data_IF_252729530774
#
_entry.id   IF_252729530774
#
_cell.length_a   1.000
_cell.length_b   1.000
_cell.length_c   1.000
_cell.angle_alpha   90.00
_cell.angle_beta   90.00
_cell.angle_gamma   90.00
#
_symmetry.space_group_name_H-M   'P 1'
#
loop_
_entity.id
_entity.type
_entity.pdbx_description
1 polymer ?
#
# COMPACT_ATOMS: atom_id res chain seq x y z
N UNK A 1 14.21 -4.49 -21.42
CA UNK A 1 13.61 -3.30 -21.54
C UNK A 1 13.06 -2.71 -20.23
N UNK A 2 12.78 -3.90 -19.41
CA UNK A 2 12.12 -4.14 -18.16
C UNK A 2 13.32 -3.86 -16.90
N UNK A 3 14.63 -4.05 -17.10
CA UNK A 3 15.28 -4.25 -16.26
C UNK A 3 16.20 -2.65 -16.09
N UNK A 4 16.36 -1.71 -17.38
CA UNK A 4 16.64 -0.30 -17.62
C UNK A 4 16.30 0.31 -17.22
N UNK A 5 14.92 0.89 -17.91
CA UNK A 5 14.12 1.92 -18.22
C UNK A 5 13.47 2.06 -16.84
N UNK A 6 12.52 0.71 -16.24
CA UNK A 6 12.06 0.72 -15.19
C UNK A 6 13.22 1.29 -13.56
N UNK A 7 13.88 0.38 -14.05
CA UNK A 7 14.98 0.67 -12.66
C UNK A 7 15.26 1.71 -12.57
N UNK A 8 15.51 3.53 -12.94
CA UNK A 8 15.96 4.52 -13.00
C UNK A 8 14.80 5.02 -12.56
N UNK A 9 13.22 4.67 -12.73
CA UNK A 9 11.88 5.18 -12.67
C UNK A 9 11.65 5.05 -10.66
N UNK A 10 12.06 3.37 -10.26
CA UNK A 10 11.93 3.01 -9.28
C UNK A 10 13.18 3.49 -8.43
N UNK A 11 14.05 3.62 -8.89
CA UNK A 11 15.46 4.32 -7.81
C UNK A 11 14.59 6.21 -7.76
N UNK A 12 14.39 6.56 -8.71
CA UNK A 12 13.90 8.40 -8.80
C UNK A 12 12.31 8.34 -8.16
N UNK A 13 11.60 7.48 -7.69
CA UNK A 13 10.76 7.70 -7.10
C UNK A 13 10.99 7.05 -5.32
N UNK A 14 11.56 6.57 -5.25
CA UNK A 14 12.24 6.13 -3.90
C UNK A 14 13.43 6.81 -3.50
N UNK A 15 14.23 7.46 -4.28
CA UNK A 15 14.69 9.04 -3.72
C UNK A 15 13.88 10.19 -3.35
N UNK A 16 12.96 10.23 -4.26
CA UNK A 16 12.19 11.08 -3.22
C UNK A 16 11.52 11.28 -2.20
N UNK A 17 11.32 9.85 -1.85
CA UNK A 17 10.21 9.30 -0.71
C UNK A 17 11.72 9.43 0.43
N UNK A 18 12.89 8.77 0.10
CA UNK A 18 14.04 9.00 0.88
C UNK A 18 14.64 10.52 1.25
N UNK A 19 14.42 11.48 0.79
CA UNK A 19 14.37 12.96 0.95
C UNK A 19 13.87 13.52 2.06
N UNK A 20 12.40 13.12 1.37
CA UNK A 20 11.47 13.61 2.55
C UNK A 20 11.54 12.84 4.04
N UNK A 21 11.94 11.77 3.78
CA UNK A 21 11.83 10.90 4.98
C UNK A 21 13.67 11.57 6.20
N UNK A 22 14.49 12.18 5.43
CA UNK A 22 15.59 12.61 5.74
C UNK A 22 15.11 14.09 6.42
N UNK A 23 14.71 14.85 5.84
CA UNK A 23 13.98 16.17 5.85
C UNK A 23 13.03 15.71 7.38
N UNK A 24 12.52 14.91 7.55
CA UNK A 24 11.88 14.39 8.84
C UNK A 24 12.34 14.39 9.91
N UNK A 25 12.96 13.54 9.74
CA UNK A 25 13.96 12.93 11.08
C UNK A 25 15.11 14.46 11.38
N UNK A 26 15.16 15.55 10.67
CA UNK A 26 16.19 16.36 10.81
C UNK A 26 14.92 17.68 11.32
N UNK A 27 13.63 17.58 10.92
CA UNK A 27 12.13 18.15 11.76
C UNK A 27 12.05 17.85 13.43
N UNK A 28 12.44 16.21 13.27
CA UNK A 28 12.15 15.46 14.69
C UNK A 28 13.21 16.82 15.54
N UNK A 29 14.26 16.48 15.37
CA UNK A 29 15.77 16.92 15.91
C UNK A 29 15.25 17.85 16.56
N UNK A 30 14.45 19.08 15.66
CA UNK A 30 14.42 20.48 15.53
C UNK A 30 13.64 20.39 16.79
N UNK A 31 12.24 19.52 16.90
CA UNK A 31 11.36 19.61 17.60
C UNK A 31 11.47 19.33 18.93
N UNK A 32 12.81 18.70 19.15
CA UNK A 32 13.70 18.17 20.41
C UNK A 32 14.09 19.57 21.32
N UNK A 33 14.15 20.91 20.54
CA UNK A 33 14.31 22.13 21.00
C UNK A 33 13.42 22.71 21.17
N UNK A 34 11.98 22.40 21.25
CA UNK A 34 11.12 23.18 21.51
C UNK A 34 10.34 24.05 20.56
N UNK A 35 11.09 23.98 19.55
CA UNK A 35 10.56 24.96 18.37
C UNK A 35 8.48 24.23 18.16
N UNK A 36 7.68 25.24 17.90
CA UNK A 36 6.16 24.79 17.50
C UNK A 36 6.53 24.32 15.91
N UNK A 37 7.10 25.27 15.45
CA UNK A 37 7.54 25.52 13.52
C UNK A 37 8.00 24.13 13.62
N UNK A 38 8.94 23.30 14.20
CA UNK A 38 8.91 21.90 14.13
C UNK A 38 8.27 20.61 14.03
N UNK A 39 6.99 20.90 14.63
CA UNK A 39 6.02 19.79 14.98
C UNK A 39 5.15 20.37 14.10
N UNK A 40 4.72 21.55 13.27
CA UNK A 40 4.31 21.96 11.91
C UNK A 40 5.12 20.94 11.07
N UNK A 41 6.55 21.41 10.33
CA UNK A 41 6.76 21.00 9.69
C UNK A 41 7.21 19.28 9.50
N UNK A 42 7.47 18.44 10.82
CA UNK A 42 6.95 17.09 10.97
C UNK A 42 5.33 16.75 10.51
N UNK A 43 4.73 17.28 10.77
CA UNK A 43 3.17 16.92 10.60
C UNK A 43 2.85 16.89 8.87
N UNK A 44 3.58 18.14 8.63
CA UNK A 44 3.37 18.03 6.65
C UNK A 44 4.17 17.40 6.03
N UNK A 45 5.91 16.99 6.51
CA UNK A 45 6.57 16.38 6.44
C UNK A 45 5.97 14.66 5.80
N UNK A 46 5.45 14.36 6.91
CA UNK A 46 4.86 13.06 7.17
C UNK A 46 3.67 12.99 6.37
N UNK A 47 2.22 14.27 6.20
CA UNK A 47 1.51 14.11 5.10
C UNK A 47 1.95 13.87 3.61
N UNK A 48 2.89 14.72 3.25
CA UNK A 48 4.10 14.92 2.07
C UNK A 48 4.92 13.39 2.07
N UNK A 49 5.21 12.63 2.89
CA UNK A 49 5.85 11.18 2.35
C UNK A 49 4.93 10.45 2.20
N UNK A 50 3.13 10.42 3.17
CA UNK A 50 2.55 9.91 2.90
C UNK A 50 1.94 9.51 1.06
N UNK A 51 1.77 10.93 0.78
CA UNK A 51 1.23 11.54 -0.75
C UNK A 51 2.13 11.03 -2.09
N UNK A 52 3.19 10.85 -1.34
CA UNK A 52 4.88 10.37 -2.05
C UNK A 52 4.49 9.21 -2.68
N UNK A 53 4.79 8.30 -1.35
CA UNK A 53 4.68 6.93 -1.30
C UNK A 53 3.85 6.37 -1.93
N UNK A 54 1.99 7.18 -1.49
CA UNK A 54 1.07 6.55 -2.56
C UNK A 54 0.96 6.75 -4.23
N UNK A 55 1.55 8.36 -4.27
CA UNK A 55 1.37 8.68 -5.70
C UNK A 55 2.62 7.42 -6.42
N UNK A 56 3.72 7.48 -5.74
CA UNK A 56 4.96 6.17 -6.45
C UNK A 56 4.01 4.73 -6.42
N UNK A 57 3.05 4.61 -5.84
CA UNK A 57 2.34 3.46 -5.82
C UNK A 57 2.07 2.95 -7.07
N UNK A 58 1.16 3.85 -7.29
CA UNK A 58 0.06 4.11 -8.68
C UNK A 58 1.16 4.74 -10.32
N UNK A 59 1.80 5.10 -9.79
CA UNK A 59 3.28 5.46 -11.16
C UNK A 59 4.07 4.85 -11.38
N UNK A 60 4.34 3.11 -10.71
CA UNK A 60 5.00 2.03 -10.55
C UNK A 60 4.02 1.21 -11.34
N UNK A 61 2.98 1.51 -11.21
CA UNK A 61 1.76 0.49 -12.05
C UNK A 61 1.94 1.07 -13.45
N UNK A 62 1.60 2.01 -13.15
CA UNK A 62 1.77 2.71 -15.17
C UNK A 62 3.29 2.47 -15.84
N UNK A 63 4.26 2.58 -15.15
CA UNK A 63 5.61 1.94 -15.19
C UNK A 63 5.68 0.85 -15.86
N UNK A 64 4.96 -0.03 -15.00
CA UNK A 64 5.12 -1.65 -15.30
C UNK A 64 4.34 -2.00 -16.24
N UNK A 65 3.31 -1.53 -16.43
CA UNK A 65 1.93 -1.32 -17.76
C UNK A 65 2.54 -0.90 -18.86
N UNK A 66 2.68 0.05 -19.02
CA UNK A 66 3.00 0.74 -20.52
C UNK A 66 4.55 1.56 -20.78
N UNK A 67 4.91 1.06 -20.35
CA UNK A 67 6.77 1.65 -20.24
C UNK A 67 7.41 2.66 -20.24
N UNK A 68 5.85 3.87 -19.89
CA UNK A 68 6.52 5.14 -19.29
C UNK A 68 7.57 5.32 -18.57
N UNK A 69 8.21 6.79 -18.95
CA UNK A 69 9.27 7.15 -17.78
C UNK A 69 8.38 7.64 -16.67
N UNK A 70 8.96 7.72 -15.65
CA UNK A 70 8.24 8.20 -14.35
C UNK A 70 7.37 9.61 -14.46
N UNK A 71 7.95 10.40 -14.94
CA UNK A 71 7.45 11.86 -14.98
C UNK A 71 5.84 11.70 -15.43
N UNK A 72 6.28 11.34 -16.77
CA UNK A 72 5.09 10.59 -18.07
C UNK A 72 3.90 9.63 -16.65
N UNK A 73 4.13 8.91 -16.69
CA UNK A 73 3.52 8.13 -15.81
C UNK A 73 3.06 8.86 -14.60
N UNK A 74 3.66 9.55 -14.00
CA UNK A 74 2.99 10.28 -12.31
C UNK A 74 2.23 11.48 -13.72
N UNK A 75 2.45 12.03 -14.62
CA UNK A 75 1.40 12.99 -15.40
C UNK A 75 -0.24 12.11 -15.45
N UNK A 76 -0.16 10.85 -16.16
CA UNK A 76 -0.80 10.03 -16.28
C UNK A 76 -2.34 9.78 -15.23
N UNK A 77 -1.29 9.58 -14.05
CA UNK A 77 -1.86 9.13 -12.85
C UNK A 77 -2.28 10.38 -12.19
N UNK A 78 -2.06 11.58 -12.19
CA UNK A 78 -2.48 13.01 -11.67
C UNK A 78 -3.57 13.16 -12.74
N UNK A 79 -3.83 12.67 -13.81
CA UNK A 79 -4.78 13.14 -14.96
C UNK A 79 -5.85 11.89 -14.74
N UNK A 80 -5.58 11.06 -14.33
CA UNK A 80 -6.51 10.03 -13.92
C UNK A 80 -7.23 9.99 -12.42
N UNK A 81 -6.58 10.27 -11.79
CA UNK A 81 -7.00 11.48 -10.54
C UNK A 81 -8.28 12.51 -10.24
N UNK A 82 -7.46 13.08 -11.44
CA UNK A 82 -8.88 15.00 -11.86
C UNK A 82 -9.73 14.29 -12.52
N UNK A 83 -9.58 12.88 -13.72
CA UNK A 83 -11.10 12.68 -14.05
C UNK A 83 -12.04 11.98 -13.33
N UNK A 84 -11.41 11.25 -12.50
CA UNK A 84 -12.28 9.83 -11.73
C UNK A 84 -12.48 10.15 -10.61
N UNK A 85 -11.74 11.33 -9.65
CA UNK A 85 -12.03 12.25 -8.44
C UNK A 85 -11.22 11.53 -7.42
N UNK A 86 -11.04 12.30 -6.17
CA UNK A 86 -10.48 11.58 -5.01
C UNK A 86 -11.23 10.37 -4.41
N UNK A 87 -12.49 10.39 -4.59
CA UNK A 87 -12.72 8.80 -4.24
C UNK A 87 -11.88 7.67 -4.75
N UNK A 88 -11.25 7.75 -5.72
CA UNK A 88 -10.49 5.86 -5.76
C UNK A 88 -9.33 6.01 -4.71
N UNK A 89 -8.92 7.43 -4.43
CA UNK A 89 -7.54 7.48 -3.27
C UNK A 89 -8.49 6.76 -2.08
N UNK A 90 -10.09 7.50 -1.69
CA UNK A 90 -10.26 7.05 -0.36
C UNK A 90 -10.64 5.62 -0.18
N UNK A 91 -11.06 4.97 -1.36
CA UNK A 91 -11.68 3.26 -1.03
C UNK A 91 -9.77 2.73 -1.54
N UNK A 92 -9.14 3.27 -1.91
CA UNK A 92 -7.93 2.90 -1.71
C UNK A 92 -7.45 2.42 -0.60
N UNK A 93 -7.34 3.52 0.51
CA UNK A 93 -6.73 3.77 1.85
C UNK A 93 -7.72 2.63 2.35
N UNK A 94 -9.01 2.53 2.38
CA UNK A 94 -9.43 0.94 2.86
C UNK A 94 -9.24 0.13 2.52
N UNK A 95 -8.68 -0.26 1.46
CA UNK A 95 -8.16 -1.45 0.85
C UNK A 95 -6.84 -1.85 1.87
N UNK A 96 -6.04 -1.18 2.11
CA UNK A 96 -4.42 -1.12 2.31
C UNK A 96 -4.82 -1.55 4.29
N UNK A 97 -5.92 -0.93 4.44
CA UNK A 97 -6.17 -0.76 5.88
C UNK A 97 -6.64 -2.35 6.10
N UNK A 98 -7.77 -2.68 5.58
CA UNK A 98 -8.45 -3.87 5.40
C UNK A 98 -7.25 -4.87 5.62
N UNK A 99 -6.26 -5.19 4.17
CA UNK A 99 -5.29 -6.00 3.71
C UNK A 99 -3.89 -6.42 5.21
N UNK A 100 -3.90 -4.70 5.71
CA UNK A 100 -2.91 -4.56 7.09
C UNK A 100 -3.86 -5.60 8.11
N UNK A 101 -4.96 -5.58 8.42
CA UNK A 101 -5.45 -6.09 9.41
C UNK A 101 -5.84 -7.66 8.88
N UNK A 102 -6.18 -8.45 8.13
CA UNK A 102 -5.55 -9.49 7.60
C UNK A 102 -4.41 -9.73 7.90
N UNK A 103 -3.49 -9.05 7.44
CA UNK A 103 -1.91 -9.07 7.49
C UNK A 103 -1.65 -10.07 9.11
N UNK A 104 -2.18 -8.75 10.31
CA UNK A 104 -1.88 -8.75 11.73
C UNK A 104 -2.90 -10.32 11.91
N UNK A 105 -4.02 -10.57 11.48
CA UNK A 105 -4.97 -11.66 11.88
C UNK A 105 -4.04 -13.07 11.80
N UNK A 106 -3.25 -12.70 10.42
CA UNK A 106 -2.35 -14.08 10.29
C UNK A 106 -1.15 -14.31 10.91
N UNK A 107 -0.57 -12.56 11.49
CA UNK A 107 0.38 -12.97 12.16
C UNK A 107 0.18 -13.63 13.12
N UNK A 108 -0.90 -13.43 14.46
CA UNK A 108 -1.38 -13.84 15.18
C UNK A 108 -1.62 -15.56 15.27
N UNK A 109 -2.57 -16.22 14.65
CA UNK A 109 -2.68 -17.25 13.99
C UNK A 109 -1.25 -17.78 13.72
N UNK A 110 -0.06 -17.64 13.20
CA UNK A 110 1.11 -18.12 13.03
C UNK A 110 1.98 -17.95 14.38
N UNK A 111 1.77 -16.48 15.43
CA UNK A 111 2.24 -16.98 16.67
C UNK A 111 1.78 -17.83 17.73
N UNK A 112 0.33 -18.29 17.41
CA UNK A 112 -0.15 -19.35 18.29
C UNK A 112 0.37 -20.66 17.80
N UNK A 113 0.31 -20.83 16.59
CA UNK A 113 1.01 -22.11 16.12
C UNK A 113 2.25 -22.71 16.12
N UNK A 114 3.46 -21.11 16.69
CA UNK A 114 4.93 -21.30 17.09
C UNK A 114 4.78 -21.48 18.14
N UNK A 115 4.11 -21.21 19.32
CA UNK A 115 3.51 -21.93 20.51
C UNK A 115 3.24 -23.54 20.16
N UNK A 116 2.35 -23.90 19.73
CA UNK A 116 1.92 -25.33 20.05
C UNK A 116 3.12 -26.58 19.35
N UNK A 117 4.10 -25.84 18.13
CA UNK A 117 5.28 -26.07 17.57
C UNK A 117 6.33 -26.40 18.47
N UNK A 118 6.38 -25.41 19.53
CA UNK A 118 7.67 -25.46 20.70
C UNK A 118 6.99 -25.82 21.58
N UNK A 119 5.76 -25.94 22.27
CA UNK A 119 5.36 -27.15 23.11
C UNK A 119 5.42 -28.74 22.65
N UNK A 120 5.35 -28.86 21.28
CA UNK A 120 5.17 -30.46 20.95
C UNK A 120 6.78 -30.71 20.45
N UNK A 121 7.85 -29.96 20.52
CA UNK A 121 8.85 -29.90 20.41
C UNK A 121 9.91 -30.31 21.57
N UNK A 122 9.24 -29.91 22.44
CA UNK A 122 9.75 -29.81 23.98
C UNK A 122 10.95 -28.47 23.91
N UNK A 123 10.74 -27.53 23.42
CA UNK A 123 11.77 -26.46 23.47
C UNK A 123 10.99 -25.59 24.69
N UNK A 124 11.78 -25.83 25.40
CA UNK A 124 11.91 -25.09 27.03
C UNK A 124 12.81 -24.27 27.00
N UNK A 125 12.26 -22.92 26.84
CA UNK A 125 12.69 -21.60 26.87
C UNK A 125 12.68 -21.52 28.25
N UNK A 126 13.93 -21.54 29.34
CA UNK A 126 13.45 -21.66 30.97
C UNK A 126 13.68 -20.06 30.70
N UNK A 127 12.72 -19.47 31.70
CA UNK A 127 12.24 -18.46 32.25
C UNK A 127 10.78 -17.61 31.87
N UNK A 128 10.69 -16.05 32.01
CA UNK A 128 9.34 -15.61 31.61
C UNK A 128 9.02 -15.29 30.31
N UNK A 129 10.39 -16.22 29.23
CA UNK A 129 10.04 -16.02 27.99
C UNK A 129 9.65 -17.11 27.24
N UNK A 130 9.35 -18.23 28.12
CA UNK A 130 8.84 -19.94 26.95
C UNK A 130 8.28 -19.66 26.37
N UNK A 131 7.05 -19.29 26.49
CA UNK A 131 5.99 -19.11 25.39
C UNK A 131 5.75 -17.71 24.60
N UNK A 132 5.86 -16.76 25.39
CA UNK A 132 6.39 -14.90 24.47
C UNK A 132 7.64 -15.02 23.62
N UNK A 133 8.51 -15.89 23.67
CA UNK A 133 9.52 -15.91 22.69
C UNK A 133 9.28 -16.85 21.47
N UNK A 134 8.33 -17.61 21.06
CA UNK A 134 8.23 -18.24 19.92
C UNK A 134 7.09 -17.72 19.26
N UNK A 135 6.06 -17.61 20.94
CA UNK A 135 4.73 -16.50 19.92
C UNK A 135 5.38 -14.87 19.24
N UNK A 136 6.46 -14.43 19.70
CA UNK A 136 6.88 -13.37 19.27
C UNK A 136 7.47 -13.25 17.64
N UNK A 137 8.37 -14.40 17.64
CA UNK A 137 9.09 -15.09 16.35
C UNK A 137 7.87 -15.47 15.42
N UNK A 138 6.96 -16.82 16.14
CA UNK A 138 5.52 -16.54 15.08
C UNK A 138 4.37 -15.27 14.56
N UNK A 139 4.79 -14.57 15.14
CA UNK A 139 4.21 -13.06 15.00
C UNK A 139 4.40 -12.20 13.90
N UNK A 140 6.92 -12.01 14.18
CA UNK A 140 6.95 -11.12 13.43
C UNK A 140 7.06 -11.78 11.89
N UNK A 141 6.86 -13.21 11.78
CA UNK A 141 7.51 -14.33 10.42
C UNK A 141 6.43 -14.15 9.72
N UNK A 142 4.82 -14.56 10.67
CA UNK A 142 3.55 -14.68 10.17
C UNK A 142 3.02 -13.20 9.21
N UNK A 143 3.19 -12.19 10.45
CA UNK A 143 3.32 -11.03 9.91
C UNK A 143 3.87 -10.37 8.58
N UNK A 144 5.12 -10.30 8.45
CA UNK A 144 6.36 -9.90 7.20
C UNK A 144 5.36 -11.04 6.02
N UNK A 145 5.35 -12.46 6.30
CA UNK A 145 5.02 -13.01 4.80
C UNK A 145 3.91 -12.83 4.31
N UNK A 146 2.87 -12.22 5.48
CA UNK A 146 1.26 -12.12 5.16
C UNK A 146 1.45 -10.68 4.52
N UNK A 147 1.90 -9.77 5.05
CA UNK A 147 2.12 -8.14 4.32
C UNK A 147 2.38 -8.23 2.94
N UNK A 148 3.94 -8.60 2.49
CA UNK A 148 4.71 -9.02 1.17
C UNK A 148 3.12 -9.32 0.60
N UNK A 149 2.96 -10.74 0.63
CA UNK A 149 1.47 -11.37 -0.31
C UNK A 149 0.30 -10.34 -0.33
N UNK A 150 -0.12 -9.50 0.78
CA UNK A 150 -0.87 -8.63 0.18
C UNK A 150 -0.99 -7.53 -0.03
N UNK A 151 0.53 -7.20 -0.50
CA UNK A 151 0.78 -5.89 -0.89
C UNK A 151 0.67 -6.35 -2.30
N UNK A 152 1.10 -7.58 -2.93
CA UNK A 152 1.30 -8.27 -4.15
C UNK A 152 -0.62 -7.94 -4.63
N UNK A 153 -1.57 -8.50 -3.78
CA UNK A 153 -3.04 -8.15 -3.84
C UNK A 153 -3.17 -6.95 -3.97
N UNK A 154 -3.05 -6.12 -3.07
CA UNK A 154 -3.23 -4.46 -3.11
C UNK A 154 -2.46 -3.79 -5.10
N UNK A 155 -1.36 -4.28 -5.36
CA UNK A 155 -1.15 -4.34 -6.15
C UNK A 155 -2.17 -4.26 -7.53
N UNK A 156 -2.30 -6.08 -7.74
CA UNK A 156 -3.19 -6.04 -8.74
C UNK A 156 -4.50 -5.50 -9.01
N UNK A 157 -5.36 -5.36 -7.75
CA UNK A 157 -6.57 -4.86 -7.38
C UNK A 157 -6.55 -3.49 -8.03
N UNK A 158 -5.25 -2.36 -7.37
CA UNK A 158 -5.26 -0.97 -8.03
C UNK A 158 -4.83 -1.00 -9.59
N UNK A 159 -4.46 -2.36 -9.96
CA UNK A 159 -3.79 -2.48 -11.81
C UNK A 159 -4.98 -2.75 -12.41
N UNK A 160 -6.44 -3.59 -11.90
CA UNK A 160 -7.41 -4.35 -12.20
C UNK A 160 -8.28 -3.12 -12.08
N UNK A 161 -8.41 -1.85 -11.39
CA UNK A 161 -9.08 -0.55 -11.29
C UNK A 161 -8.58 0.13 -12.26
N UNK A 162 -7.25 0.34 -12.34
CA UNK A 162 -7.23 1.17 -13.83
C UNK A 162 -7.16 0.92 -14.56
N UNK A 163 -6.92 -0.74 -15.29
CA UNK A 163 -7.72 -1.06 -16.40
C UNK A 163 -9.56 -1.14 -16.91
N UNK A 164 -9.73 -1.07 -15.72
CA UNK A 164 -11.84 -0.51 -15.85
C UNK A 164 -11.54 1.08 -15.90
N UNK A 165 -10.55 1.57 -15.45
CA UNK A 165 -11.09 3.37 -15.74
C UNK A 165 -10.16 3.47 -16.81
N UNK A 166 -9.74 2.79 -17.72
CA UNK A 166 -8.72 3.55 -18.66
C UNK A 166 -9.94 3.35 -19.87
N UNK A 167 -10.33 2.00 -20.22
CA UNK A 167 -11.09 1.60 -21.13
C UNK A 167 -11.95 1.04 -20.82
N UNK A 168 -13.37 0.91 -20.07
CA UNK A 168 -14.47 0.45 -19.84
C UNK A 168 -15.37 -0.10 -20.72
N UNK A 169 -15.39 0.49 -21.82
CA UNK A 169 -15.59 -0.41 -23.28
C UNK A 169 -15.24 -1.62 -23.54
N UNK A 170 -13.83 -1.17 -24.09
CA UNK A 170 -13.03 -2.41 -24.54
C UNK A 170 -13.08 -3.88 -23.02
N UNK A 171 -12.96 -3.22 -21.90
CA UNK A 171 -13.31 -3.99 -20.35
C UNK A 171 -14.73 -4.78 -20.61
N UNK A 172 -15.10 -4.31 -21.15
CA UNK A 172 -16.87 -5.21 -21.17
C UNK A 172 -16.78 -6.30 -22.10
N UNK A 173 -16.29 -5.48 -23.57
CA UNK A 173 -16.45 -6.62 -24.49
C UNK A 173 -15.56 -7.74 -24.46
N UNK A 174 -14.28 -7.54 -23.72
CA UNK A 174 -13.40 -8.61 -23.08
C UNK A 174 -13.86 -9.52 -21.69
N UNK A 175 -14.48 -8.92 -21.11
CA UNK A 175 -14.88 -9.75 -19.39
C UNK A 175 -16.33 -8.86 -19.03
N UNK A 176 -17.32 -9.53 -19.65
CA UNK A 176 -18.53 -9.04 -19.48
C UNK A 176 -19.23 -9.10 -17.92
N UNK A 177 -19.37 -10.21 -17.68
CA UNK A 177 -19.30 -10.57 -16.15
C UNK A 177 -18.63 -9.59 -15.19
N UNK A 178 -16.98 -9.46 -15.11
CA UNK A 178 -16.55 -8.65 -13.87
C UNK A 178 -17.03 -7.52 -14.43
N UNK A 179 -17.23 -7.06 -15.25
CA UNK A 179 -17.55 -5.55 -15.54
C UNK A 179 -18.95 -5.27 -14.94
N UNK A 180 -19.79 -5.84 -14.98
CA UNK A 180 -21.53 -6.13 -14.43
C UNK A 180 -20.93 -5.77 -12.47
N UNK A 181 -20.45 -7.01 -11.97
CA UNK A 181 -20.28 -6.89 -11.17
C UNK A 181 -19.64 -5.36 -10.10
N UNK A 182 -18.37 -5.16 -11.46
CA UNK A 182 -17.57 -3.86 -10.76
C UNK A 182 -18.57 -2.83 -10.67
N UNK A 183 -19.84 -2.47 -11.41
CA UNK A 183 -20.53 -1.66 -11.90
C UNK A 183 -21.64 -1.47 -10.61
N UNK A 184 -21.89 -2.55 -10.81
CA UNK A 184 -23.35 -2.68 -9.37
C UNK A 184 -22.09 -2.69 -7.54
N UNK A 185 -20.97 -3.26 -7.83
CA UNK A 185 -20.09 -2.65 -6.42
C UNK A 185 -20.07 -1.84 -6.48
N UNK A 186 -19.71 -0.59 -7.52
CA UNK A 186 -19.74 0.55 -7.78
C UNK A 186 -20.58 1.46 -7.36
N UNK A 187 -21.92 1.37 -7.47
CA UNK A 187 -23.33 1.81 -7.34
C UNK A 187 -23.70 1.98 -5.72
N UNK A 188 -23.75 0.56 -5.35
CA UNK A 188 -23.54 0.36 -3.89
C UNK A 188 -22.55 0.94 -3.49
N UNK A 189 -21.54 1.53 -3.45
CA UNK A 189 -20.11 2.44 -2.74
C UNK A 189 -20.45 3.51 -2.92
N UNK A 190 -20.96 4.29 -4.05
CA UNK A 190 -21.34 5.53 -4.57
C UNK A 190 -22.66 5.72 -5.03
N UNK A 191 -23.61 5.83 -3.77
CA UNK A 191 -25.21 5.71 -4.27
C UNK A 191 -25.23 7.18 -4.53
N UNK A 192 -24.63 8.15 -4.09
CA UNK A 192 -24.85 9.29 -4.27
C UNK A 192 -24.75 9.89 -5.61
N UNK A 193 -23.20 9.28 -6.58
CA UNK A 193 -22.87 9.75 -7.89
C UNK A 193 -23.58 9.38 -8.96
N UNK A 194 -25.06 8.19 -8.53
CA UNK A 194 -25.58 8.06 -9.71
C UNK A 194 -27.41 8.64 -9.50
N UNK A 195 -27.20 9.84 -9.07
CA UNK A 195 -28.71 10.25 -8.97
C UNK A 195 -29.41 11.08 -10.29
N UNK A 196 -29.21 9.96 -11.57
CA UNK A 196 -29.67 10.84 -12.85
C UNK A 196 -29.96 8.88 -13.53
#
# INVERSE_FOLDING_TARGET
RATTYSFGSICFGSLIVAIIQALREMAREGRSRGDMLACCAECILGCLQGIAEYFNKWAYSFVGLYGYGFLEAGKEVINLFKERGWTTIITDNLIDRVLGLVSVGNGILMGILAIVVSGAKGMDFEGMGGMFVPFMIGLVTGTVLTSVLMSIVSSAVNTVIVCYAEAPQEFQKQHPNLSEQMRVSWRQAFPSHFKY
#
